data_IF_496573455007
#
_entry.id   IF_496573455007
#
_cell.length_a   1.000
_cell.length_b   1.000
_cell.length_c   1.000
_cell.angle_alpha   90.00
_cell.angle_beta   90.00
_cell.angle_gamma   90.00
#
_symmetry.space_group_name_H-M   'P 1'
#
loop_
_entity.id
_entity.type
_entity.pdbx_description
1 polymer ?
#
# COMPACT_ATOMS: atom_id res chain seq x y z
N UNK A 1 -20.61 9.01 0.25
CA UNK A 1 -21.46 7.68 0.98
C UNK A 1 -22.01 6.85 0.20
N UNK A 2 -21.78 5.52 0.45
CA UNK A 2 -22.50 4.60 -0.32
C UNK A 2 -23.52 4.12 0.10
N UNK A 3 -25.10 4.00 -1.04
CA UNK A 3 -26.06 3.99 -0.65
C UNK A 3 -26.03 2.61 0.26
N UNK A 4 -27.28 2.31 0.98
CA UNK A 4 -27.43 1.71 1.85
C UNK A 4 -27.22 -0.02 1.13
N UNK A 5 -28.13 -0.52 -0.14
CA UNK A 5 -28.01 -1.03 -0.93
C UNK A 5 -26.84 -1.49 -1.23
N UNK A 6 -25.72 -0.87 -1.69
CA UNK A 6 -24.23 -0.65 -2.39
C UNK A 6 -23.83 -1.47 -0.94
N UNK A 7 -23.92 -0.70 0.49
CA UNK A 7 -23.31 -1.13 1.46
C UNK A 7 -23.87 -2.86 1.56
N UNK A 8 -24.49 -2.92 1.85
CA UNK A 8 -25.25 -4.34 1.93
C UNK A 8 -24.75 -5.76 0.89
N UNK A 9 -24.58 -5.25 -0.01
CA UNK A 9 -23.99 -5.70 -1.47
C UNK A 9 -22.21 -6.16 -0.94
N UNK A 10 -22.06 -4.65 -0.83
CA UNK A 10 -20.05 -4.99 -0.53
C UNK A 10 -19.77 -5.68 0.76
N UNK A 11 -20.92 -5.94 1.79
CA UNK A 11 -20.64 -6.94 2.98
C UNK A 11 -20.72 -8.16 2.70
N UNK A 12 -21.84 -8.62 1.68
CA UNK A 12 -21.99 -9.91 1.28
C UNK A 12 -20.93 -10.43 0.40
N UNK A 13 -20.07 -9.68 -0.45
CA UNK A 13 -19.18 -9.81 -1.22
C UNK A 13 -17.89 -9.92 -0.72
N UNK A 14 -17.85 -9.03 0.42
CA UNK A 14 -16.37 -9.26 1.19
C UNK A 14 -16.73 -10.87 1.93
N UNK A 15 -17.78 -11.51 2.62
CA UNK A 15 -18.18 -12.70 2.81
C UNK A 15 -17.65 -14.09 2.48
N UNK A 16 -17.83 -13.50 0.92
CA UNK A 16 -17.86 -14.39 -0.17
C UNK A 16 -16.28 -15.50 0.26
N UNK A 17 -16.26 -16.67 -0.19
CA UNK A 17 -15.52 -18.21 0.38
C UNK A 17 -14.60 -17.89 -0.93
N UNK A 18 -14.93 -17.31 -2.20
CA UNK A 18 -14.30 -17.12 -3.69
C UNK A 18 -13.40 -16.14 -3.36
N UNK A 19 -13.96 -14.79 -3.13
CA UNK A 19 -13.30 -13.45 -2.75
C UNK A 19 -11.95 -14.21 -1.80
N UNK A 20 -12.02 -14.57 -0.34
CA UNK A 20 -11.50 -14.87 0.47
C UNK A 20 -9.95 -16.01 -0.49
N UNK A 21 -10.37 -16.71 -0.82
CA UNK A 21 -9.55 -18.09 -2.01
C UNK A 21 -9.25 -16.96 -3.07
N UNK A 22 -9.23 -16.46 -3.39
CA UNK A 22 -8.55 -15.14 -4.28
C UNK A 22 -7.42 -14.27 -3.89
N UNK A 23 -8.13 -13.70 -2.65
CA UNK A 23 -7.04 -12.89 -2.10
C UNK A 23 -5.72 -13.90 -1.15
N UNK A 24 -5.65 -15.22 -0.70
CA UNK A 24 -5.34 -16.00 -0.53
C UNK A 24 -4.23 -16.42 -1.04
N UNK A 25 -4.59 -16.78 -2.54
CA UNK A 25 -3.89 -16.79 -3.42
C UNK A 25 -3.08 -15.78 -3.85
N UNK A 26 -3.43 -14.68 -4.26
CA UNK A 26 -2.75 -13.43 -4.25
C UNK A 26 -1.51 -12.99 -2.83
N UNK A 27 -1.96 -13.13 -1.94
CA UNK A 27 -0.93 -13.45 -0.86
C UNK A 27 0.42 -14.27 -0.79
N UNK A 28 -0.74 -15.44 -0.91
CA UNK A 28 0.85 -16.31 -1.72
C UNK A 28 1.63 -16.05 -2.78
N UNK A 29 1.18 -15.70 -3.44
CA UNK A 29 1.87 -14.92 -4.80
C UNK A 29 2.55 -13.54 -4.49
N UNK A 30 2.73 -12.95 -3.49
CA UNK A 30 3.15 -11.12 -3.26
C UNK A 30 4.67 -11.27 -2.51
N UNK A 31 5.14 -11.86 -4.10
CA UNK A 31 6.79 -11.45 -3.32
C UNK A 31 7.09 -9.70 -3.50
N UNK A 32 7.52 -9.24 -3.12
CA UNK A 32 8.18 -8.10 -2.58
C UNK A 32 8.77 -7.24 -4.23
N UNK A 33 8.48 -6.86 -5.17
CA UNK A 33 8.84 -6.16 -6.25
C UNK A 33 10.44 -5.73 -6.50
N UNK A 34 10.73 -5.42 -4.82
CA UNK A 34 12.19 -5.09 -4.70
C UNK A 34 13.30 -5.95 -4.22
N UNK A 35 13.07 -7.53 -4.21
CA UNK A 35 13.71 -8.39 -3.65
C UNK A 35 14.24 -9.20 -5.39
N UNK A 36 15.48 -9.50 -5.39
CA UNK A 36 16.12 -10.55 -6.50
C UNK A 36 16.64 -11.55 -5.52
N UNK A 37 16.51 -12.54 -6.29
CA UNK A 37 17.56 -14.11 -5.25
C UNK A 37 17.40 -13.99 -3.98
N UNK A 38 16.35 -13.66 -3.47
CA UNK A 38 16.37 -13.59 -1.93
C UNK A 38 16.78 -12.14 -1.17
N UNK A 39 17.67 -11.03 -2.05
CA UNK A 39 18.25 -10.05 -1.74
C UNK A 39 17.42 -8.76 -2.34
N UNK A 40 17.44 -8.26 -1.05
CA UNK A 40 16.78 -6.41 -1.43
C UNK A 40 17.93 -5.73 -2.57
N UNK A 41 16.99 -5.34 -3.32
CA UNK A 41 17.75 -4.33 -4.28
C UNK A 41 17.51 -3.38 -4.15
N UNK A 42 17.86 -2.38 -4.09
CA UNK A 42 18.21 -1.29 -3.47
C UNK A 42 18.04 -0.46 -4.84
N UNK A 43 17.86 -0.55 -5.75
CA UNK A 43 17.88 0.45 -6.79
C UNK A 43 16.00 0.44 -7.18
N UNK A 44 15.66 -0.82 -7.26
CA UNK A 44 14.23 -1.43 -7.80
C UNK A 44 13.35 -0.96 -6.54
N UNK A 45 14.47 -0.88 -5.06
CA UNK A 45 13.48 -0.29 -4.31
C UNK A 45 12.49 1.08 -4.68
N UNK A 46 13.65 1.72 -5.02
CA UNK A 46 13.68 3.62 -5.07
C UNK A 46 12.68 3.59 -6.84
N UNK A 47 13.25 2.75 -7.89
CA UNK A 47 12.03 2.78 -8.35
C UNK A 47 10.84 2.36 -8.20
N UNK A 48 10.43 1.51 -7.13
CA UNK A 48 8.66 0.90 -7.32
C UNK A 48 8.47 1.94 -6.37
N UNK A 49 9.03 3.17 -4.96
CA UNK A 49 9.04 4.24 -4.59
C UNK A 49 8.11 5.26 -5.27
N UNK A 50 9.51 5.31 -6.49
CA UNK A 50 9.29 6.67 -6.98
C UNK A 50 7.61 6.46 -8.24
N UNK A 51 7.60 5.38 -8.45
CA UNK A 51 6.13 5.29 -9.43
C UNK A 51 5.02 4.66 -8.70
N UNK A 52 5.55 4.22 -7.34
CA UNK A 52 4.23 4.04 -6.08
C UNK A 52 3.67 5.84 -6.03
N UNK A 53 4.45 6.11 -6.03
CA UNK A 53 3.88 7.80 -5.88
C UNK A 53 3.88 8.69 -6.66
N UNK A 54 3.74 8.08 -7.78
CA UNK A 54 3.36 8.57 -8.88
C UNK A 54 1.65 8.11 -9.09
N UNK A 55 1.38 6.84 -8.56
CA UNK A 55 0.51 6.42 -9.05
C UNK A 55 -0.55 6.61 -8.14
N UNK A 56 -0.14 6.93 -6.63
CA UNK A 56 -1.85 7.09 -5.65
C UNK A 56 -1.55 9.05 -5.90
N UNK A 57 -0.80 9.43 -6.57
CA UNK A 57 -0.81 10.89 -6.91
C UNK A 57 -0.22 11.68 -5.30
N UNK A 58 0.91 11.04 -4.82
CA UNK A 58 1.39 11.47 -3.67
C UNK A 58 1.80 12.87 -3.73
N UNK A 59 1.55 13.76 -3.47
CA UNK A 59 2.26 15.07 -3.69
C UNK A 59 3.31 15.12 -2.58
N UNK A 60 4.38 15.80 -2.88
CA UNK A 60 5.36 16.01 -2.04
C UNK A 60 4.88 17.06 -1.43
N UNK A 61 5.15 16.47 0.28
CA UNK A 61 4.58 17.76 1.34
C UNK A 61 5.35 18.73 1.12
N UNK A 62 4.73 20.03 1.39
CA UNK A 62 5.65 21.10 1.37
C UNK A 62 7.13 21.47 2.40
N UNK A 63 8.39 22.04 2.21
CA UNK A 63 9.19 21.90 2.97
C UNK A 63 8.58 22.94 4.31
N UNK A 64 8.08 21.93 5.13
CA UNK A 64 7.92 22.69 6.53
C UNK A 64 8.97 22.87 7.46
N UNK A 65 9.65 24.43 8.03
CA UNK A 65 10.83 23.74 8.56
C UNK A 65 10.78 23.02 9.57
N UNK A 66 11.51 22.26 10.02
CA UNK A 66 12.16 21.30 10.68
C UNK A 66 12.15 22.65 12.46
N UNK A 67 11.18 22.46 13.28
CA UNK A 67 10.82 23.49 14.71
C UNK A 67 11.68 22.40 15.84
N UNK A 68 12.46 21.75 15.83
CA UNK A 68 13.06 21.32 17.09
C UNK A 68 12.65 22.05 18.73
N UNK A 69 11.31 21.58 18.89
CA UNK A 69 10.61 22.69 20.10
C UNK A 69 11.31 22.72 21.55
N UNK A 70 11.73 21.22 21.76
CA UNK A 70 12.33 20.65 23.18
C UNK A 70 13.47 18.95 22.38
N UNK A 71 14.44 19.92 22.81
CA UNK A 71 16.02 19.04 22.96
C UNK A 71 15.74 18.19 24.22
N UNK A 72 15.63 17.31 24.57
CA UNK A 72 16.26 16.66 25.61
C UNK A 72 17.52 15.76 25.59
N UNK A 73 18.54 16.20 26.26
CA UNK A 73 19.80 16.21 26.55
C UNK A 73 20.12 14.89 27.44
#
# INVERSE_FOLDING_TARGET
MLSPKAREEMKKFAASAELRDDMAAAAALRQPPWIRDGIVDADRWLDYLTQYNEFINHRRKPKTPFIETRMLL
#
